data_IF_059333507342
#
_entry.id   IF_059333507342
#
_cell.length_a   1.000
_cell.length_b   1.000
_cell.length_c   1.000
_cell.angle_alpha   90.00
_cell.angle_beta   90.00
_cell.angle_gamma   90.00
#
_symmetry.space_group_name_H-M   'P 1'
#
loop_
_entity.id
_entity.type
_entity.pdbx_description
1 polymer ?
#
# COMPACT_ATOMS: atom_id res chain seq x y z
N UNK A 1 -45.98 -21.05 -9.69
CA UNK A 1 -44.72 -20.30 -10.57
C UNK A 1 -44.72 -19.24 -9.85
N UNK A 2 -43.53 -19.23 -9.25
CA UNK A 2 -42.77 -18.12 -8.51
C UNK A 2 -42.03 -17.63 -9.29
N UNK A 3 -42.26 -15.87 -9.17
CA UNK A 3 -41.53 -14.99 -10.13
C UNK A 3 -39.99 -15.04 -9.30
N UNK A 4 -39.11 -15.03 -10.29
CA UNK A 4 -37.54 -15.01 -10.30
C UNK A 4 -37.50 -13.96 -9.37
N UNK A 5 -36.10 -13.82 -8.61
CA UNK A 5 -34.69 -13.23 -8.96
C UNK A 5 -34.55 -11.94 -9.45
N UNK A 6 -34.87 -10.58 -8.85
CA UNK A 6 -34.38 -9.53 -9.34
C UNK A 6 -32.51 -9.30 -8.97
N UNK A 7 -32.36 -9.06 -10.27
CA UNK A 7 -30.94 -9.06 -10.48
C UNK A 7 -30.86 -7.60 -9.91
N UNK A 8 -29.60 -7.44 -8.88
CA UNK A 8 -29.51 -6.22 -8.74
C UNK A 8 -28.34 -5.61 -9.33
N UNK A 9 -29.18 -4.57 -10.61
CA UNK A 9 -28.32 -3.96 -11.47
C UNK A 9 -27.23 -3.25 -10.81
N UNK A 10 -25.71 -3.41 -10.41
CA UNK A 10 -24.55 -2.12 -10.06
C UNK A 10 -25.04 -1.44 -10.52
N UNK A 11 -24.90 -0.20 -9.97
CA UNK A 11 -25.41 1.26 -9.48
C UNK A 11 -24.25 1.67 -10.14
N UNK A 12 -23.60 2.04 -11.16
CA UNK A 12 -22.46 2.50 -11.82
C UNK A 12 -22.38 4.19 -10.81
N UNK A 13 -21.45 4.71 -10.85
CA UNK A 13 -21.79 6.10 -9.67
C UNK A 13 -21.75 6.81 -11.07
N UNK A 14 -22.65 7.35 -10.33
CA UNK A 14 -23.11 8.50 -11.23
C UNK A 14 -22.39 9.19 -11.87
N UNK A 15 -22.13 9.78 -13.03
CA UNK A 15 -20.90 10.84 -13.49
C UNK A 15 -20.57 11.99 -12.66
N UNK A 16 -21.79 12.27 -12.26
CA UNK A 16 -21.87 13.64 -11.06
C UNK A 16 -20.94 13.35 -9.78
N UNK A 17 -20.95 12.39 -9.26
CA UNK A 17 -20.59 11.89 -8.28
C UNK A 17 -19.08 11.74 -8.21
N UNK A 18 -18.66 11.05 -9.46
CA UNK A 18 -16.91 11.44 -9.72
C UNK A 18 -16.57 12.95 -9.86
N UNK A 19 -17.34 13.54 -10.71
CA UNK A 19 -16.76 14.94 -11.54
C UNK A 19 -17.00 16.11 -10.03
N UNK A 20 -18.02 15.10 -8.89
CA UNK A 20 -17.21 16.54 -7.37
C UNK A 20 -16.37 15.79 -6.38
N UNK A 21 -15.86 14.46 -6.84
CA UNK A 21 -14.49 13.69 -6.47
C UNK A 21 -13.42 14.46 -6.82
N UNK A 22 -13.43 14.59 -8.41
CA UNK A 22 -12.09 15.51 -8.78
C UNK A 22 -12.05 16.97 -8.34
N UNK A 23 -13.60 17.18 -8.63
CA UNK A 23 -13.59 18.97 -8.44
C UNK A 23 -12.90 19.19 -6.99
N UNK A 24 -13.49 18.52 -5.37
CA UNK A 24 -12.85 18.80 -4.81
C UNK A 24 -11.63 18.27 -4.29
N UNK A 25 -11.49 16.97 -4.81
CA UNK A 25 -9.99 16.46 -4.87
C UNK A 25 -8.86 18.00 -4.93
N UNK A 26 -8.73 18.57 -6.35
CA UNK A 26 -7.88 19.52 -6.73
C UNK A 26 -8.12 20.84 -6.00
N UNK A 27 -9.33 21.18 -5.89
CA UNK A 27 -9.30 21.99 -4.84
C UNK A 27 -8.91 21.92 -3.79
N UNK A 28 -8.70 20.92 -3.08
CA UNK A 28 -7.86 20.69 -1.83
C UNK A 28 -6.52 20.62 -1.59
N UNK A 29 -5.95 20.29 -2.76
CA UNK A 29 -4.67 19.95 -3.47
C UNK A 29 -3.40 21.42 -2.63
N UNK A 30 -4.46 22.77 -2.93
CA UNK A 30 -3.94 23.93 -2.57
C UNK A 30 -3.70 24.33 -1.20
N UNK A 31 -4.79 23.18 -0.26
CA UNK A 31 -4.59 23.76 1.18
C UNK A 31 -3.15 22.66 1.63
N UNK A 32 -2.73 21.48 0.81
CA UNK A 32 -1.73 20.62 0.99
C UNK A 32 -0.44 21.10 0.42
N UNK A 33 -0.56 21.65 -1.06
CA UNK A 33 1.30 21.82 -1.60
C UNK A 33 1.18 23.32 -2.17
N UNK A 34 2.47 23.89 -2.10
CA UNK A 34 2.35 25.17 -2.71
C UNK A 34 1.88 25.48 -4.02
N UNK A 35 2.37 24.53 -4.87
CA UNK A 35 2.50 24.07 -6.28
C UNK A 35 1.64 22.38 -6.74
N UNK A 36 0.85 22.56 -6.55
CA UNK A 36 -0.15 21.73 -6.81
C UNK A 36 0.40 20.39 -8.23
N UNK A 37 1.11 21.29 -9.09
CA UNK A 37 1.40 20.34 -10.03
C UNK A 37 -0.02 20.59 -11.38
N UNK A 38 0.17 21.24 -12.55
CA UNK A 38 -0.65 21.18 -13.62
C UNK A 38 -0.78 20.18 -13.87
N UNK A 39 0.20 19.39 -13.92
CA UNK A 39 0.13 17.95 -14.55
C UNK A 39 -0.83 17.19 -14.02
N UNK A 40 -0.78 16.84 -12.23
CA UNK A 40 -1.43 16.26 -11.87
C UNK A 40 -2.93 16.48 -12.03
N UNK A 41 -3.65 17.74 -11.89
CA UNK A 41 -4.56 18.03 -12.18
C UNK A 41 -5.15 17.82 -14.03
N UNK A 42 -4.54 17.97 -14.90
CA UNK A 42 -5.07 18.11 -16.41
C UNK A 42 -5.23 16.45 -16.52
N UNK A 43 -4.24 15.26 -15.78
CA UNK A 43 -4.33 14.03 -15.70
C UNK A 43 -5.96 13.80 -15.16
N UNK A 44 -6.18 13.81 -13.65
CA UNK A 44 -7.54 13.48 -13.12
C UNK A 44 -8.29 14.34 -13.87
N UNK A 45 -8.60 15.48 -14.11
CA UNK A 45 -9.25 15.72 -15.54
C UNK A 45 -10.10 15.08 -16.65
N UNK A 46 -9.16 14.07 -16.82
CA UNK A 46 -9.16 13.75 -18.39
C UNK A 46 -9.98 12.39 -17.91
N UNK A 47 -9.99 12.31 -17.03
CA UNK A 47 -11.25 11.14 -16.74
C UNK A 47 -12.63 11.50 -16.40
N UNK A 48 -13.70 11.08 -17.19
CA UNK A 48 -15.53 11.56 -17.24
C UNK A 48 -16.11 10.26 -16.31
N UNK A 49 -15.10 9.13 -15.53
CA UNK A 49 -16.32 8.10 -15.01
C UNK A 49 -14.43 7.47 -13.96
N UNK A 50 -15.77 6.73 -12.67
CA UNK A 50 -14.58 6.20 -11.95
C UNK A 50 -13.79 4.77 -12.91
N UNK A 51 -14.61 4.22 -13.42
CA UNK A 51 -14.42 3.08 -14.00
C UNK A 51 -13.18 3.27 -15.13
N UNK A 52 -13.39 4.35 -16.14
CA UNK A 52 -11.93 4.98 -16.62
C UNK A 52 -10.64 5.55 -15.76
N UNK A 53 -11.25 6.15 -14.77
CA UNK A 53 -9.57 6.03 -13.55
C UNK A 53 -8.88 5.01 -13.24
N UNK A 54 -9.85 4.27 -12.65
CA UNK A 54 -9.54 2.65 -12.22
C UNK A 54 -9.09 2.11 -13.27
N UNK A 55 -9.18 2.00 -14.12
CA UNK A 55 -8.80 1.19 -15.43
C UNK A 55 -7.64 1.69 -15.89
N UNK A 56 -6.68 2.71 -15.86
CA UNK A 56 -5.47 3.82 -16.24
C UNK A 56 -4.86 2.09 -15.79
N UNK A 57 -3.63 2.70 -16.69
CA UNK A 57 -2.49 2.36 -16.99
C UNK A 57 -1.16 2.84 -17.21
N UNK A 58 -1.50 4.47 -17.42
CA UNK A 58 -0.74 5.25 -17.69
C UNK A 58 0.28 6.00 -16.70
N UNK A 59 0.85 4.99 -15.66
CA UNK A 59 2.02 5.33 -14.73
C UNK A 59 1.84 6.08 -13.57
N UNK A 60 0.77 7.04 -13.93
CA UNK A 60 0.50 7.99 -12.61
C UNK A 60 -0.77 7.46 -11.64
N UNK A 61 -0.22 7.46 -10.74
CA UNK A 61 -1.01 6.80 -9.31
C UNK A 61 -1.40 7.76 -8.45
N UNK A 62 -3.25 7.95 -8.06
CA UNK A 62 -3.36 8.27 -6.88
C UNK A 62 -4.49 7.50 -6.10
N UNK A 63 -3.93 8.01 -4.99
CA UNK A 63 -4.71 7.14 -3.83
C UNK A 63 -6.22 7.85 -3.51
N UNK A 64 -6.82 6.96 -3.09
CA UNK A 64 -8.07 7.18 -2.60
C UNK A 64 -7.23 7.41 -0.90
N UNK A 65 -7.80 8.60 0.00
CA UNK A 65 -7.75 8.91 1.43
C UNK A 65 -9.37 9.15 1.29
N UNK A 66 -9.50 8.62 2.63
CA UNK A 66 -10.78 9.27 3.36
C UNK A 66 -10.85 10.28 3.95
N UNK A 67 -11.55 11.07 3.90
CA UNK A 67 -12.15 12.62 4.71
C UNK A 67 -12.12 12.47 6.30
N UNK A 68 -11.62 13.22 7.14
CA UNK A 68 -11.60 13.27 8.65
C UNK A 68 -12.70 13.25 9.35
N UNK A 69 -13.99 13.49 8.48
CA UNK A 69 -15.56 13.60 8.82
C UNK A 69 -16.11 12.33 8.36
N UNK A 70 -15.73 11.79 7.31
CA UNK A 70 -15.68 10.86 7.14
C UNK A 70 -15.55 9.44 8.24
N UNK A 71 -14.10 9.42 7.95
CA UNK A 71 -13.39 8.51 9.39
C UNK A 71 -14.08 8.79 10.43
N UNK A 72 -14.23 10.03 11.42
CA UNK A 72 -14.68 10.63 12.59
C UNK A 72 -16.39 10.20 13.39
N UNK A 73 -17.09 10.08 11.94
CA UNK A 73 -18.81 9.83 11.92
C UNK A 73 -18.86 8.15 11.61
N UNK A 74 -18.07 7.68 11.33
CA UNK A 74 -18.39 6.41 10.82
C UNK A 74 -18.58 5.43 12.23
N UNK A 75 -19.52 4.40 12.46
CA UNK A 75 -19.63 3.52 13.91
C UNK A 75 -18.54 1.93 14.02
N UNK A 76 -18.02 1.97 12.61
CA UNK A 76 -17.42 0.55 12.34
C UNK A 76 -16.32 0.91 11.09
N UNK A 77 -15.48 0.29 10.74
CA UNK A 77 -14.59 0.25 9.32
C UNK A 77 -15.51 0.83 8.27
N UNK A 78 -15.80 1.28 7.74
CA UNK A 78 -16.28 1.14 6.40
C UNK A 78 -15.80 0.44 4.79
N UNK A 79 -16.37 -0.23 4.41
CA UNK A 79 -15.86 -1.19 3.17
C UNK A 79 -15.33 -0.06 2.07
N UNK A 80 -14.00 0.05 1.19
CA UNK A 80 -14.10 1.11 0.36
C UNK A 80 -15.51 0.43 -0.86
N UNK A 81 -16.02 1.69 -1.34
CA UNK A 81 -17.08 1.66 -2.12
C UNK A 81 -17.48 2.46 -3.12
N UNK A 82 -17.84 2.36 -4.36
CA UNK A 82 -18.28 3.30 -5.39
C UNK A 82 -19.14 4.40 -5.01
N UNK A 83 -20.74 3.72 -4.19
CA UNK A 83 -21.12 4.54 -4.60
C UNK A 83 -20.78 5.54 -3.20
N UNK A 84 -19.60 6.02 -2.73
CA UNK A 84 -19.43 6.70 -1.27
C UNK A 84 -18.17 7.79 -1.92
N UNK A 85 -18.30 8.28 -3.08
CA UNK A 85 -17.25 8.61 -3.31
C UNK A 85 -17.41 10.28 -2.33
N UNK A 86 -18.31 10.72 -1.94
CA UNK A 86 -18.02 12.01 -0.92
C UNK A 86 -17.20 11.70 0.33
N UNK A 87 -16.92 10.60 0.77
CA UNK A 87 -15.76 10.07 1.72
C UNK A 87 -14.86 10.26 1.72
N UNK A 88 -14.24 10.57 0.10
CA UNK A 88 -12.86 10.55 0.05
C UNK A 88 -12.28 11.73 -0.91
N UNK A 89 -11.09 11.36 -1.41
CA UNK A 89 -10.09 12.39 -1.76
C UNK A 89 -9.43 12.12 -2.65
N UNK A 90 -9.02 12.04 -3.54
CA UNK A 90 -7.90 11.97 -4.72
C UNK A 90 -6.52 12.57 -4.41
N UNK A 91 -5.58 11.84 -3.50
CA UNK A 91 -4.43 12.52 -3.63
C UNK A 91 -3.63 11.99 -4.64
N UNK A 92 -2.67 12.69 -5.40
CA UNK A 92 -1.73 11.92 -5.98
C UNK A 92 -0.57 11.35 -5.42
N UNK A 93 0.25 10.04 -6.04
CA UNK A 93 1.02 9.14 -5.23
C UNK A 93 2.29 10.08 -5.88
N UNK A 94 2.75 10.99 -5.05
CA UNK A 94 4.29 11.37 -5.36
C UNK A 94 4.83 11.96 -4.17
N UNK A 95 6.08 12.35 -4.23
CA UNK A 95 6.90 12.67 -3.63
C UNK A 95 6.42 14.48 -2.96
N UNK A 96 6.45 14.53 -1.73
CA UNK A 96 5.93 15.77 -1.55
C UNK A 96 4.38 16.02 -1.47
N UNK A 97 3.36 15.64 -2.04
CA UNK A 97 2.12 15.69 -1.99
C UNK A 97 1.39 15.46 -0.79
N UNK A 98 1.55 14.50 -0.10
CA UNK A 98 1.06 13.80 0.94
C UNK A 98 2.05 13.96 2.11
N UNK A 99 1.55 14.93 3.12
CA UNK A 99 2.90 15.11 4.40
C UNK A 99 2.01 14.09 5.40
N UNK A 100 3.11 13.84 6.88
CA UNK A 100 2.51 13.04 7.62
C UNK A 100 2.01 13.91 8.81
N UNK A 101 1.98 14.67 8.83
CA UNK A 101 0.90 16.22 9.20
C UNK A 101 -0.32 15.89 9.17
N UNK A 102 -0.41 16.16 7.83
CA UNK A 102 -1.83 16.24 7.07
C UNK A 102 -2.85 14.53 7.06
N UNK A 103 -2.13 13.63 6.82
CA UNK A 103 -2.64 12.64 6.37
C UNK A 103 -1.68 11.17 7.27
N UNK A 104 -2.71 10.35 7.92
CA UNK A 104 -1.98 9.08 8.27
C UNK A 104 -2.97 7.90 7.85
N UNK A 105 -1.63 6.79 7.62
CA UNK A 105 -1.68 5.69 7.23
C UNK A 105 -2.00 4.59 8.78
N UNK A 106 -3.13 4.14 8.45
CA UNK A 106 -3.54 3.11 9.65
C UNK A 106 -3.40 2.12 9.45
N UNK A 107 -2.21 1.65 10.04
CA UNK A 107 -1.94 -0.09 10.42
C UNK A 107 -2.86 -0.67 10.99
N UNK A 108 -3.79 -1.77 10.44
CA UNK A 108 -4.23 -1.98 11.08
C UNK A 108 -5.02 -4.15 11.47
N UNK A 109 -5.26 -4.57 11.89
CA UNK A 109 -5.15 -5.97 12.20
C UNK A 109 -6.69 -6.22 11.53
N UNK A 110 -6.68 -7.66 10.76
CA UNK A 110 -7.73 -7.89 10.15
C UNK A 110 -8.23 -9.38 11.33
N UNK A 111 -9.39 -8.83 11.70
CA UNK A 111 -10.11 -9.64 12.65
C UNK A 111 -10.96 -11.16 12.56
N UNK A 112 -11.72 -10.51 10.78
CA UNK A 112 -12.18 -11.84 9.95
C UNK A 112 -11.80 -11.34 8.70
N UNK A 113 -12.06 -12.54 7.66
CA UNK A 113 -11.78 -12.76 6.63
C UNK A 113 -12.55 -11.19 5.57
N UNK A 114 -13.98 -10.76 6.23
CA UNK A 114 -14.98 -10.28 5.74
C UNK A 114 -15.04 -9.04 5.99
N UNK A 115 -15.01 -8.27 7.07
CA UNK A 115 -14.44 -7.54 8.08
C UNK A 115 -13.69 -7.08 9.00
N UNK A 116 -12.21 -6.30 9.03
CA UNK A 116 -11.58 -6.59 9.74
C UNK A 116 -11.68 -5.67 11.42
N UNK A 117 -12.72 -4.67 11.41
CA UNK A 117 -13.39 -4.55 12.88
C UNK A 117 -14.85 -4.40 12.89
N UNK A 118 -15.49 -5.59 12.94
CA UNK A 118 -16.82 -5.82 12.77
C UNK A 118 -17.73 -5.13 14.37
N UNK A 119 -16.97 -5.14 15.15
CA UNK A 119 -17.28 -4.08 16.12
C UNK A 119 -17.23 -2.86 16.37
N UNK A 120 -16.24 -2.48 15.73
CA UNK A 120 -15.49 -1.28 15.46
C UNK A 120 -14.75 -0.92 16.60
N UNK A 121 -14.23 -1.64 17.69
CA UNK A 121 -13.38 -1.61 18.68
C UNK A 121 -11.99 -0.85 18.48
N UNK A 122 -11.58 -1.13 17.47
CA UNK A 122 -10.19 -0.26 16.79
C UNK A 122 -10.23 0.72 16.36
N UNK A 123 -11.27 1.24 15.57
CA UNK A 123 -11.99 2.13 15.15
C UNK A 123 -12.38 3.33 15.72
N UNK A 124 -12.97 2.78 17.13
CA UNK A 124 -13.00 3.99 18.14
C UNK A 124 -11.56 4.32 19.08
N UNK A 125 -10.67 3.41 19.42
CA UNK A 125 -9.51 3.88 19.55
C UNK A 125 -8.77 4.66 18.66
N UNK A 126 -8.82 4.72 17.07
CA UNK A 126 -8.12 5.44 16.22
C UNK A 126 -9.10 6.60 16.57
N UNK A 127 -10.35 6.98 16.42
CA UNK A 127 -11.27 7.99 16.41
C UNK A 127 -10.55 8.83 18.28
N UNK A 128 -10.41 8.55 19.14
CA UNK A 128 -10.09 8.82 20.24
C UNK A 128 -9.20 9.34 20.19
N UNK A 129 -7.81 8.46 19.86
CA UNK A 129 -6.60 9.18 19.27
C UNK A 129 -6.81 10.64 18.77
N UNK A 130 -6.92 10.18 17.39
CA UNK A 130 -6.77 10.88 16.17
C UNK A 130 -7.71 12.24 16.27
N UNK A 131 -9.20 12.06 17.09
CA UNK A 131 -9.83 13.10 17.50
C UNK A 131 -9.66 14.43 17.33
N UNK A 132 -8.98 14.33 18.68
CA UNK A 132 -8.15 16.15 19.14
C UNK A 132 -7.17 16.13 18.18
N UNK A 133 -6.58 15.46 17.24
CA UNK A 133 -5.57 16.31 16.65
C UNK A 133 -5.77 16.70 15.25
N UNK A 134 -4.98 17.96 14.67
CA UNK A 134 -5.04 18.34 13.61
C UNK A 134 -4.59 17.64 12.11
N UNK A 135 -5.37 17.05 11.50
CA UNK A 135 -5.35 16.26 10.39
C UNK A 135 -6.36 16.59 9.11
N UNK A 136 -5.95 15.78 8.02
CA UNK A 136 -6.90 16.20 6.78
C UNK A 136 -7.90 14.53 6.41
N UNK A 137 -6.44 13.29 6.48
CA UNK A 137 -7.05 12.23 5.77
C UNK A 137 -6.33 11.12 6.37
N UNK A 138 -7.11 10.05 6.02
CA UNK A 138 -6.62 8.64 6.76
C UNK A 138 -6.87 8.07 5.59
N UNK A 139 -5.87 7.31 5.42
CA UNK A 139 -5.65 5.82 4.36
C UNK A 139 -5.42 4.32 5.55
N UNK A 140 -6.86 3.60 5.09
CA UNK A 140 -7.43 2.43 5.67
C UNK A 140 -7.07 1.49 4.44
N UNK A 141 -6.48 0.58 4.42
CA UNK A 141 -6.18 -0.34 3.29
C UNK A 141 -8.06 -0.77 3.02
N UNK A 142 -8.88 -1.46 3.65
CA UNK A 142 -10.21 -1.80 4.17
C UNK A 142 -11.37 -0.79 3.58
N UNK A 143 -10.99 0.46 4.00
CA UNK A 143 -12.13 1.87 3.08
C UNK A 143 -11.51 2.48 2.00
N UNK A 144 -10.02 2.70 2.02
CA UNK A 144 -9.20 3.11 0.77
C UNK A 144 -8.97 2.68 -0.43
N UNK A 145 -8.87 1.03 -0.70
CA UNK A 145 -8.47 0.28 -1.56
C UNK A 145 -9.60 -0.52 -1.44
N UNK A 146 -9.93 -1.08 -3.17
CA UNK A 146 -11.42 -1.92 -3.62
C UNK A 146 -11.12 -3.25 -2.80
N UNK A 147 -12.09 -4.20 -2.49
CA UNK A 147 -12.07 -5.22 -1.23
C UNK A 147 -13.16 -5.97 -2.04
N UNK A 148 -12.38 -7.48 -2.05
CA UNK A 148 -13.02 -8.51 -2.51
C UNK A 148 -14.94 -8.08 -2.22
N UNK A 149 -16.08 -8.47 -3.14
CA UNK A 149 -15.42 -9.21 -4.64
C UNK A 149 -14.93 -7.67 -5.24
N UNK A 150 -14.32 -7.66 -6.19
CA UNK A 150 -13.88 -6.56 -7.25
C UNK A 150 -13.82 -6.90 -8.25
N UNK A 151 -14.43 -5.51 -9.50
CA UNK A 151 -14.54 -5.54 -10.68
C UNK A 151 -13.14 -5.43 -11.12
N UNK A 152 -13.39 -5.69 -12.54
CA UNK A 152 -11.96 -5.77 -12.68
C UNK A 152 -11.15 -4.45 -13.41
N UNK A 153 -11.95 -3.54 -13.15
CA UNK A 153 -11.51 -1.95 -12.87
C UNK A 153 -11.04 -1.23 -11.39
N UNK A 154 -11.72 -2.38 -10.54
CA UNK A 154 -11.28 -1.90 -9.38
C UNK A 154 -10.01 -3.14 -8.90
N UNK A 155 -10.22 -4.62 -9.68
CA UNK A 155 -8.68 -5.23 -9.33
C UNK A 155 -7.36 -4.37 -9.87
N UNK A 156 -7.45 -3.58 -10.84
CA UNK A 156 -6.36 -3.25 -11.77
C UNK A 156 -5.96 -1.99 -10.73
N UNK A 157 -6.55 -1.62 -10.38
CA UNK A 157 -6.68 -0.24 -9.25
C UNK A 157 -5.93 -0.69 -7.86
N UNK A 158 -6.55 -1.97 -7.61
CA UNK A 158 -6.01 -2.62 -6.02
C UNK A 158 -4.32 -3.26 -6.28
N UNK A 159 -4.40 -3.55 -7.42
CA UNK A 159 -2.76 -4.07 -7.63
C UNK A 159 -2.06 -3.34 -8.03
N UNK A 160 -2.03 -1.41 -8.62
CA UNK A 160 -1.78 -0.55 -8.57
C UNK A 160 -1.23 0.10 -7.43
N UNK A 161 -2.77 0.03 -6.13
CA UNK A 161 -2.54 0.41 -4.99
C UNK A 161 -1.58 -0.33 -3.56
N UNK A 162 -1.50 -1.88 -4.13
CA UNK A 162 -0.84 -2.99 -3.49
C UNK A 162 1.08 -2.06 -3.96
N UNK A 163 1.30 -2.26 -4.82
CA UNK A 163 2.68 -1.91 -5.08
C UNK A 163 2.96 -0.47 -4.83
N UNK A 164 2.46 0.12 -4.16
CA UNK A 164 2.48 1.41 -4.29
C UNK A 164 2.33 1.90 -2.48
N UNK A 165 2.07 0.78 -1.96
CA UNK A 165 1.88 0.59 -0.34
C UNK A 165 3.10 1.57 0.17
N UNK A 166 4.15 1.12 -0.07
CA UNK A 166 5.63 1.26 0.29
C UNK A 166 5.36 2.77 0.16
N UNK A 167 5.23 3.34 -1.00
CA UNK A 167 4.88 5.24 -0.79
C UNK A 167 3.74 5.39 -0.05
N UNK A 168 2.68 5.13 0.53
CA UNK A 168 1.53 5.36 0.99
C UNK A 168 2.50 5.44 2.62
N UNK A 169 3.01 4.48 3.01
CA UNK A 169 3.31 4.42 4.57
C UNK A 169 4.82 4.96 4.79
N UNK A 170 5.38 5.65 3.53
CA UNK A 170 6.86 6.57 3.52
C UNK A 170 6.24 7.79 3.68
N UNK A 171 5.34 8.35 3.34
CA UNK A 171 4.91 9.94 2.99
C UNK A 171 3.44 10.24 3.74
N UNK A 172 2.95 9.58 4.78
CA UNK A 172 2.17 9.68 5.77
C UNK A 172 2.37 9.34 7.13
N UNK A 173 1.90 10.29 8.07
CA UNK A 173 2.01 9.93 9.76
C UNK A 173 1.33 8.31 9.57
N UNK A 174 1.83 7.63 10.66
CA UNK A 174 1.42 6.53 11.20
C UNK A 174 1.02 5.91 12.13
N UNK A 175 -0.43 5.31 11.86
CA UNK A 175 -1.05 4.66 13.55
C UNK A 175 -1.02 3.58 14.06
N UNK A 176 -1.61 3.14 14.80
CA UNK A 176 -1.32 1.47 14.76
C UNK A 176 -2.17 1.40 16.15
N UNK A 177 -2.88 0.35 15.93
CA UNK A 177 -3.46 -0.52 17.65
C UNK A 177 -3.98 -1.93 17.44
N UNK A 178 -2.50 -2.43 18.22
CA UNK A 178 -3.23 -4.33 17.60
C UNK A 178 -3.56 -5.23 18.85
N UNK A 179 -4.31 -6.00 17.88
CA UNK A 179 -4.36 -7.01 19.37
C UNK A 179 -3.23 -7.72 19.91
N UNK A 180 -3.21 -8.67 20.51
CA UNK A 180 -2.11 -9.73 21.23
C UNK A 180 -1.30 -9.83 19.85
N UNK A 181 -0.25 -10.23 20.55
CA UNK A 181 0.81 -10.60 19.16
C UNK A 181 0.42 -11.66 18.35
N UNK A 182 0.57 -11.67 16.97
CA UNK A 182 -0.03 -12.51 16.33
C UNK A 182 1.43 -12.66 14.69
N UNK A 183 1.55 -13.15 14.30
CA UNK A 183 2.83 -13.27 13.24
C UNK A 183 2.31 -12.72 11.97
N UNK A 184 1.83 -11.62 11.95
CA UNK A 184 1.43 -11.17 10.17
C UNK A 184 2.49 -10.36 9.63
N UNK A 185 2.78 -10.94 8.21
CA UNK A 185 3.90 -10.24 7.42
C UNK A 185 3.69 -9.21 7.25
N UNK A 186 2.27 -8.69 6.97
CA UNK A 186 1.68 -7.29 6.45
C UNK A 186 2.10 -6.02 7.26
N UNK A 187 1.77 -6.42 8.75
CA UNK A 187 2.19 -5.98 9.53
C UNK A 187 3.18 -5.66 9.83
N UNK A 188 4.73 -6.84 9.98
CA UNK A 188 5.65 -6.10 10.09
C UNK A 188 6.63 -5.64 9.16
N UNK A 189 5.52 -5.83 7.83
CA UNK A 189 6.30 -4.75 6.62
C UNK A 189 6.06 -3.84 6.78
N UNK A 190 4.47 -3.15 6.97
CA UNK A 190 4.54 -1.98 7.49
C UNK A 190 5.37 -1.54 8.49
N UNK A 191 5.65 -1.84 9.86
CA UNK A 191 6.56 -1.40 10.65
C UNK A 191 7.71 -1.33 10.72
N UNK A 192 8.35 -2.32 9.72
CA UNK A 192 9.70 -2.38 9.11
C UNK A 192 10.04 -1.00 8.03
N UNK A 193 8.84 -1.05 7.03
CA UNK A 193 8.62 0.21 6.81
C UNK A 193 8.96 1.28 6.95
N UNK A 194 7.82 1.86 8.04
CA UNK A 194 7.62 3.08 8.50
C UNK A 194 9.34 3.38 9.70
N UNK A 195 9.50 2.14 10.41
CA UNK A 195 10.76 1.97 11.27
C UNK A 195 11.79 2.55 10.68
N UNK A 196 11.96 2.09 9.66
CA UNK A 196 13.65 1.78 8.71
C UNK A 196 13.98 2.91 7.73
N UNK A 197 12.40 3.35 6.86
CA UNK A 197 12.45 4.46 5.79
C UNK A 197 12.42 5.82 6.13
N UNK A 198 11.81 5.97 7.46
CA UNK A 198 11.08 7.38 7.81
C UNK A 198 12.20 8.01 9.25
N UNK A 199 12.27 9.53 8.06
CA UNK A 199 13.07 10.21 9.63
C UNK A 199 12.52 10.47 10.92
N UNK A 200 13.57 10.15 11.93
CA UNK A 200 12.77 9.83 13.65
C UNK A 200 12.38 8.40 13.38
N UNK A 201 11.36 7.42 12.58
CA UNK A 201 11.36 6.41 12.68
C UNK A 201 10.09 5.81 14.19
N UNK A 202 9.50 4.90 14.03
CA UNK A 202 9.23 4.93 15.20
C UNK A 202 9.58 5.32 16.71
N UNK A 203 9.18 6.06 17.24
CA UNK A 203 10.02 6.15 18.62
C UNK A 203 9.18 5.71 19.73
N UNK A 204 7.81 5.49 19.49
CA UNK A 204 7.20 4.89 20.78
C UNK A 204 6.44 3.37 20.51
N UNK A 205 7.71 3.09 21.18
CA UNK A 205 7.56 1.46 21.63
C UNK A 205 6.45 1.49 22.92
N UNK A 206 5.02 0.59 22.00
CA UNK A 206 3.65 0.15 23.40
C UNK A 206 4.06 -1.14 23.43
N UNK A 207 3.18 -1.28 24.20
CA UNK A 207 3.00 -3.24 24.61
C UNK A 207 2.39 -3.84 23.23
N UNK A 208 1.68 -3.37 22.63
CA UNK A 208 0.83 -3.84 21.25
C UNK A 208 2.14 -3.85 20.05
N UNK A 209 2.81 -2.84 20.18
CA UNK A 209 3.80 -3.04 18.90
C UNK A 209 5.20 -3.70 19.29
N UNK A 210 5.69 -3.93 20.63
CA UNK A 210 7.11 -3.83 20.84
C UNK A 210 7.67 -5.03 20.44
N UNK A 211 6.88 -6.25 20.14
CA UNK A 211 6.97 -7.67 19.74
C UNK A 211 7.63 -7.25 18.04
N UNK A 212 6.99 -6.36 17.78
CA UNK A 212 6.69 -6.70 16.08
C UNK A 212 8.35 -5.02 16.01
N UNK A 213 8.61 -4.49 16.95
CA UNK A 213 9.65 -3.67 16.45
C UNK A 213 10.90 -4.53 17.31
N UNK A 214 10.86 -5.36 17.85
CA UNK A 214 11.77 -6.26 17.94
C UNK A 214 12.24 -7.18 16.95
N UNK A 215 11.81 -7.77 16.28
CA UNK A 215 11.55 -8.53 15.53
C UNK A 215 11.78 -7.45 14.09
N UNK A 216 11.52 -6.20 13.93
CA UNK A 216 12.40 -5.38 13.04
C UNK A 216 13.98 -5.48 13.24
N UNK A 217 14.27 -4.79 14.58
CA UNK A 217 15.52 -5.22 14.92
C UNK A 217 16.65 -6.45 15.06
N UNK A 218 15.90 -6.98 15.05
CA UNK A 218 16.29 -8.63 14.62
C UNK A 218 16.80 -8.76 12.91
N UNK A 219 15.36 -8.79 12.59
CA UNK A 219 15.73 -8.63 10.95
C UNK A 219 16.88 -7.87 10.61
N UNK A 220 17.37 -6.80 11.21
CA UNK A 220 18.59 -6.30 11.33
C UNK A 220 19.98 -6.71 11.67
N UNK A 221 20.07 -7.35 12.23
CA UNK A 221 20.96 -7.82 12.82
C UNK A 221 21.45 -9.77 12.53
N UNK A 222 19.92 -10.05 12.26
CA UNK A 222 19.87 -11.69 11.96
C UNK A 222 20.08 -12.12 10.83
N UNK A 223 19.19 -11.16 9.76
CA UNK A 223 18.65 -11.47 8.31
C UNK A 223 17.21 -11.62 8.34
N UNK A 224 16.30 -10.92 7.33
CA UNK A 224 14.95 -11.17 7.24
C UNK A 224 14.06 -12.55 7.19
N UNK A 225 14.95 -13.51 6.65
CA UNK A 225 14.23 -14.96 6.48
C UNK A 225 14.47 -15.90 7.88
N UNK A 226 15.66 -15.58 8.37
CA UNK A 226 16.10 -16.33 9.82
C UNK A 226 15.23 -15.98 10.22
N UNK A 227 14.33 -14.33 10.69
CA UNK A 227 13.54 -14.13 11.91
C UNK A 227 12.51 -14.47 11.27
N UNK A 228 11.74 -14.13 10.33
CA UNK A 228 10.85 -14.69 9.70
C UNK A 228 10.16 -16.33 9.85
N UNK A 229 11.32 -16.82 9.84
CA UNK A 229 11.04 -18.77 10.07
C UNK A 229 10.78 -18.71 11.72
N UNK A 230 11.46 -18.05 12.30
CA UNK A 230 11.72 -18.02 13.62
C UNK A 230 10.89 -18.07 14.45
N UNK A 231 10.27 -16.85 13.92
CA UNK A 231 8.52 -16.09 14.79
C UNK A 231 7.31 -16.61 13.78
N UNK A 232 7.08 -17.53 12.65
CA UNK A 232 6.37 -18.43 11.98
C UNK A 232 5.67 -17.19 11.19
N UNK A 233 6.17 -16.07 10.90
CA UNK A 233 5.57 -15.18 10.07
C UNK A 233 5.09 -15.45 8.90
N UNK A 234 3.46 -15.10 9.13
CA UNK A 234 2.86 -15.76 7.48
C UNK A 234 1.92 -14.66 6.90
N UNK A 235 1.62 -15.09 5.27
CA UNK A 235 0.70 -14.41 4.43
C UNK A 235 -0.55 -14.90 4.46
N UNK A 236 -2.04 -14.39 4.12
CA UNK A 236 -3.05 -15.33 3.85
C UNK A 236 -2.80 -15.95 2.45
N UNK A 237 -1.92 -15.17 1.04
CA UNK A 237 -1.42 -15.55 0.38
C UNK A 237 -0.05 -16.03 -0.05
N UNK A 238 0.74 -17.12 -0.26
CA UNK A 238 2.39 -17.13 -0.61
C UNK A 238 2.53 -15.79 -1.63
N UNK A 239 2.00 -15.67 -2.22
CA UNK A 239 2.37 -14.35 -3.44
C UNK A 239 2.65 -13.41 -2.64
N UNK A 240 2.23 -13.08 -1.75
CA UNK A 240 2.21 -11.53 -0.80
C UNK A 240 3.46 -12.10 -0.02
N UNK A 241 3.70 -13.07 0.93
CA UNK A 241 5.10 -13.28 1.19
C UNK A 241 6.29 -13.17 0.56
N UNK A 242 6.10 -13.50 -0.77
CA UNK A 242 6.96 -13.72 -2.12
C UNK A 242 7.12 -12.07 -1.89
N UNK A 243 6.73 -11.09 -1.98
CA UNK A 243 6.25 -10.11 -2.42
C UNK A 243 6.95 -9.17 -0.99
N UNK A 244 6.43 -8.89 -0.14
CA UNK A 244 6.92 -8.35 1.23
C UNK A 244 8.70 -8.48 1.59
N UNK A 245 8.81 -10.31 1.58
CA UNK A 245 9.91 -10.47 1.39
C UNK A 245 11.48 -9.77 0.64
N UNK A 246 11.08 -9.58 -0.02
CA UNK A 246 11.64 -8.90 -1.22
C UNK A 246 11.90 -7.36 -0.91
N UNK A 247 11.04 -6.71 0.01
CA UNK A 247 10.63 -5.18 -0.13
C UNK A 247 11.81 -5.26 1.68
N UNK A 248 11.20 -6.55 2.50
CA UNK A 248 11.81 -6.21 3.98
C UNK A 248 13.42 -6.53 3.45
N UNK A 249 14.17 -7.46 2.84
CA UNK A 249 15.39 -7.43 2.78
C UNK A 249 16.23 -6.54 2.14
N UNK A 250 15.34 -5.91 0.92
CA UNK A 250 15.73 -4.06 0.70
C UNK A 250 15.67 -3.53 1.85
N UNK A 251 15.48 -3.34 2.36
CA UNK A 251 14.53 -2.17 3.34
C UNK A 251 16.20 -2.29 4.48
N UNK A 252 16.51 -3.66 4.90
CA UNK A 252 17.04 -4.49 6.24
C UNK A 252 18.47 -3.67 5.17
N UNK A 253 18.78 -4.24 3.60
CA UNK A 253 20.11 -3.82 3.20
C UNK A 253 20.00 -1.78 3.00
N UNK A 254 19.35 -1.88 2.90
CA UNK A 254 19.67 -0.26 3.01
C UNK A 254 20.06 0.37 4.53
N UNK A 255 19.65 -0.27 5.49
CA UNK A 255 19.95 0.19 6.71
C UNK A 255 20.85 -0.56 6.75
N UNK A 256 21.57 -1.37 6.70
CA UNK A 256 23.28 -2.11 6.92
C UNK A 256 23.92 -1.44 6.06
N UNK A 257 23.78 -0.59 4.70
CA UNK A 257 24.80 -0.17 4.71
C UNK A 257 24.97 1.00 4.79
N UNK A 258 24.42 1.51 5.92
CA UNK A 258 24.17 3.09 6.83
C UNK A 258 23.88 4.20 5.56
N UNK A 259 23.20 4.11 4.17
CA UNK A 259 23.00 5.07 4.19
C UNK A 259 22.18 6.22 4.32
N UNK A 260 21.98 7.62 3.99
CA UNK A 260 21.97 8.52 4.42
C UNK A 260 20.01 8.76 4.02
N UNK A 261 19.28 8.93 5.44
CA UNK A 261 17.89 8.48 4.91
C UNK A 261 17.23 9.05 3.55
N UNK A 262 17.88 10.34 3.20
CA UNK A 262 17.07 10.95 1.99
C UNK A 262 17.49 9.86 0.48
N UNK A 263 18.98 9.24 0.42
CA UNK A 263 19.18 8.20 -0.33
C UNK A 263 18.64 6.79 -0.67
N UNK A 264 18.18 6.36 1.09
CA UNK A 264 17.31 5.43 1.66
C UNK A 264 16.10 5.67 0.09
N UNK A 265 15.22 6.81 0.83
CA UNK A 265 13.92 7.28 0.10
C UNK A 265 14.28 7.28 -1.01
N UNK A 266 15.25 7.99 -1.66
CA UNK A 266 15.44 8.00 -3.55
C UNK A 266 15.64 6.61 -4.11
N UNK A 267 16.38 5.90 -3.30
CA UNK A 267 16.30 4.42 -4.16
C UNK A 267 15.00 3.34 -4.17
N UNK A 268 14.07 3.69 -2.83
CA UNK A 268 12.71 2.89 -2.79
C UNK A 268 12.01 3.77 -3.53
N UNK A 269 11.86 5.20 -3.36
CA UNK A 269 11.09 5.68 -4.42
C UNK A 269 10.89 5.35 -6.06
N UNK A 270 12.28 5.41 -6.71
CA UNK A 270 12.41 4.73 -7.40
C UNK A 270 12.08 3.18 -8.03
N UNK A 271 11.70 2.12 -6.85
CA UNK A 271 11.67 1.16 -6.91
C UNK A 271 10.10 1.05 -6.82
N UNK A 272 8.99 1.72 -6.03
CA UNK A 272 7.87 2.25 -6.02
C UNK A 272 7.18 2.54 -7.31
N UNK A 273 8.34 3.61 -7.84
CA UNK A 273 7.17 4.46 -9.20
C UNK A 273 7.29 3.85 -9.95
N UNK A 274 8.73 3.44 -10.35
CA UNK A 274 8.89 2.29 -11.76
C UNK A 274 9.04 1.39 -11.63
N UNK A 275 8.37 0.55 -11.37
CA UNK A 275 7.53 -1.02 -11.00
C UNK A 275 8.26 -1.46 -11.72
N UNK A 276 8.59 -1.07 -13.59
CA UNK A 276 8.94 -1.36 -14.98
C UNK A 276 10.70 -1.37 -15.09
N UNK A 277 11.01 -0.50 -14.19
CA UNK A 277 12.31 -0.31 -14.92
C UNK A 277 13.47 -1.21 -13.74
N UNK A 278 14.11 -2.06 -14.76
CA UNK A 278 14.67 -3.18 -13.94
C UNK A 278 15.73 -2.70 -13.13
N UNK A 279 16.74 -2.08 -13.67
CA UNK A 279 17.85 -1.38 -13.23
C UNK A 279 17.84 0.39 -12.66
N UNK A 280 18.36 0.66 -11.30
CA UNK A 280 18.41 1.53 -10.91
C UNK A 280 20.02 2.36 -10.28
N UNK A 281 20.31 3.30 -10.91
CA UNK A 281 21.26 3.43 -11.31
C UNK A 281 21.69 5.15 -10.59
N UNK A 282 22.32 5.50 -9.59
CA UNK A 282 22.96 7.15 -8.59
C UNK A 282 23.98 7.29 -8.38
N UNK A 283 24.80 8.34 -8.15
CA UNK A 283 25.93 8.09 -6.99
C UNK A 283 25.18 8.89 -5.63
N UNK A 284 25.85 8.23 -4.75
CA UNK A 284 25.64 8.47 -3.34
C UNK A 284 26.79 8.43 -2.63
N UNK A 285 27.25 9.68 -2.02
CA UNK A 285 28.08 9.50 -1.63
C UNK A 285 29.79 9.65 -2.37
N UNK A 286 29.30 9.89 -3.96
CA UNK A 286 30.55 9.89 -4.85
C UNK A 286 30.88 8.29 -5.19
N UNK A 287 29.73 7.31 -4.18
CA UNK A 287 30.20 6.01 -4.69
C UNK A 287 28.60 5.92 -5.41
N UNK A 288 29.03 4.60 -6.91
CA UNK A 288 27.86 4.79 -7.41
C UNK A 288 27.12 3.63 -6.89
N UNK A 289 25.55 3.46 -6.84
CA UNK A 289 24.82 2.82 -6.62
C UNK A 289 24.18 1.97 -7.56
N UNK A 290 24.25 0.52 -7.72
CA UNK A 290 23.25 0.25 -9.03
C UNK A 290 22.81 -0.91 -8.25
N UNK A 291 21.12 -1.09 -8.60
CA UNK A 291 20.07 -1.91 -7.78
C UNK A 291 19.45 -2.80 -9.43
N UNK A 292 19.57 -3.79 -9.57
CA UNK A 292 18.80 -4.97 -10.03
C UNK A 292 18.12 -5.48 -9.34
N UNK A 293 16.61 -5.27 -9.74
CA UNK A 293 15.36 -5.51 -9.01
C UNK A 293 15.15 -7.25 -9.43
N UNK A 294 15.08 -7.53 -10.53
CA UNK A 294 14.42 -8.95 -11.09
C UNK A 294 16.03 -9.92 -10.96
N UNK A 295 17.19 -9.52 -10.99
CA UNK A 295 18.71 -10.35 -10.62
C UNK A 295 18.22 -10.38 -8.66
N UNK A 296 18.24 -9.25 -8.18
CA UNK A 296 17.76 -9.09 -6.50
C UNK A 296 20.20 -8.93 -6.26
N UNK A 297 19.84 -7.77 -6.93
CA UNK A 297 21.42 -7.61 -6.81
C UNK A 297 21.35 -5.93 -6.54
N UNK A 298 22.65 -5.33 -5.37
CA UNK A 298 22.49 -3.87 -5.38
C UNK A 298 23.94 -4.28 -4.72
N UNK A 299 24.66 -3.33 -5.86
CA UNK A 299 26.32 -2.97 -5.73
C UNK A 299 26.34 -1.20 -5.19
N UNK A 300 27.16 -1.54 -4.50
CA UNK A 300 27.65 -0.05 -3.90
C UNK A 300 29.28 -0.19 -4.15
N UNK A 301 29.71 1.00 -4.95
CA UNK A 301 30.88 1.35 -5.39
C UNK A 301 31.37 -0.30 -5.89
N UNK A 302 32.23 -0.83 -5.10
CA UNK A 302 32.71 -2.43 -5.45
C UNK A 302 32.10 -3.48 -4.83
N UNK A 303 31.55 -2.96 -3.19
CA UNK A 303 30.42 -4.07 -2.59
C UNK A 303 29.29 -4.87 -3.64
N UNK A 304 28.99 -6.06 -3.51
CA UNK A 304 27.95 -6.54 -4.05
C UNK A 304 27.19 -7.24 -2.90
N UNK A 305 25.63 -7.15 -3.37
CA UNK A 305 24.74 -7.46 -2.13
C UNK A 305 23.75 -8.12 -2.84
N UNK A 306 23.10 -9.03 -1.77
CA UNK A 306 22.09 -9.90 -2.66
C UNK A 306 20.95 -9.88 -1.93
N UNK A 307 19.68 -9.61 -2.35
CA UNK A 307 18.48 -10.41 -1.92
C UNK A 307 17.46 -10.45 -2.79
N UNK A 308 16.33 -11.40 -2.33
CA UNK A 308 15.38 -11.88 -3.20
C UNK A 308 14.97 -10.97 -4.30
N UNK A 309 15.12 -11.26 -5.54
CA UNK A 309 14.94 -11.10 -6.87
C UNK A 309 13.16 -10.86 -6.23
N UNK A 310 12.83 -9.69 -6.92
CA UNK A 310 11.27 -9.17 -7.20
C UNK A 310 10.68 -9.94 -8.29
N UNK A 311 9.18 -10.22 -7.87
CA UNK A 311 8.57 -11.04 -8.66
C UNK A 311 8.34 -10.40 -10.08
N UNK A 312 8.63 -10.65 -11.35
CA UNK A 312 8.18 -10.21 -12.55
C UNK A 312 6.85 -10.81 -13.17
N UNK A 313 5.84 -10.05 -12.64
CA UNK A 313 4.55 -11.04 -13.35
C UNK A 313 3.82 -10.63 -13.91
N UNK A 314 4.37 -9.79 -15.25
CA UNK A 314 4.60 -9.13 -16.61
C UNK A 314 4.62 -10.80 -17.48
N UNK A 315 5.92 -11.37 -16.58
CA UNK A 315 6.26 -12.54 -17.73
C UNK A 315 5.11 -13.80 -17.37
N UNK A 316 4.94 -13.63 -15.80
CA UNK A 316 3.53 -14.84 -15.28
C UNK A 316 2.21 -14.39 -16.17
N UNK A 317 2.17 -13.14 -16.69
CA UNK A 317 0.71 -13.27 -17.59
C UNK A 317 1.33 -13.50 -19.43
N UNK A 318 2.80 -13.25 -19.42
CA UNK A 318 2.40 -13.77 -20.82
C UNK A 318 2.81 -15.09 -20.66
N UNK A 319 3.42 -15.46 -19.98
CA UNK A 319 3.34 -17.16 -20.50
C UNK A 319 1.96 -17.96 -20.27
N UNK A 320 1.30 -16.62 -19.13
CA UNK A 320 -0.19 -17.96 -19.72
C UNK A 320 -1.13 -17.57 -20.89
N UNK A 321 -0.58 -16.51 -21.30
CA UNK A 321 -1.27 -16.13 -22.90
C UNK A 321 -0.97 -17.03 -24.03
N UNK A 322 0.23 -17.78 -23.66
CA UNK A 322 0.96 -18.88 -24.73
C UNK A 322 0.87 -19.95 -24.66
N UNK A 323 -0.83 -20.75 -23.57
CA UNK A 323 -0.83 -21.59 -23.72
C UNK A 323 -1.98 -21.83 -23.31
N UNK A 324 -2.60 -21.81 -24.93
CA UNK A 324 -4.26 -22.04 -24.88
C UNK A 324 -4.80 -23.79 -25.05
N UNK A 325 -4.42 -24.29 -23.66
CA UNK A 325 -5.03 -25.61 -24.50
C UNK A 325 -4.11 -27.10 -23.82
N UNK A 326 -4.52 -27.29 -22.33
CA UNK A 326 -4.83 -28.83 -22.24
C UNK A 326 -5.41 -28.36 -20.96
N UNK A 327 -6.94 -28.89 -20.85
CA UNK A 327 -7.10 -28.91 -20.12
C UNK A 327 -7.42 -30.46 -19.79
N UNK A 328 -6.95 -30.64 -18.39
CA UNK A 328 -7.13 -32.46 -17.67
C UNK A 328 -8.20 -31.47 -16.31
N UNK A 329 -9.67 -32.15 -16.65
CA UNK A 329 -10.24 -32.37 -15.68
C UNK A 329 -9.48 -33.69 -15.09
N UNK A 330 -9.21 -33.52 -13.75
CA UNK A 330 -9.30 -34.11 -12.52
C UNK A 330 -8.72 -33.34 -11.34
N UNK A 331 -9.11 -32.79 -10.55
CA UNK A 331 -8.78 -32.76 -8.82
C UNK A 331 -10.00 -32.48 -7.99
N UNK A 332 -11.08 -33.02 -8.48
CA UNK A 332 -12.32 -33.62 -7.14
C UNK A 332 -11.87 -34.64 -6.77
N UNK A 333 -10.85 -35.07 -5.53
CA UNK A 333 -10.86 -35.93 -4.28
C UNK A 333 -9.70 -35.49 -3.45
N UNK A 334 -9.35 -34.93 -2.63
CA UNK A 334 -9.29 -35.34 -1.14
C UNK A 334 -9.07 -34.72 -0.02
N UNK A 335 -10.33 -34.80 1.02
CA UNK A 335 -9.93 -34.31 2.26
C UNK A 335 -10.31 -32.69 2.85
#
# INVERSE_FOLDING_TARGET
>A
MTPHNGDEIPIVPSSSSWKSLVSRSIQAWTSLVRDPGVLHQGILQRFNTLDEFLSDGSGFMFWFFQRREAFLSQKTLAKWSPDRLDDYMLLPAASGFVKRTDCFFISHFWHTKDDPDPDGHFLRLFQQCLGPQTWSYVWVDWTCAPQHPRSPPEELYFLRTLNSMSGIIRNSGFMWFYPPFEPRLWILYEIAEYTLTCEGGMQEVTPDNEQFIGHVQEMVRSGVRATLDRHGYRCTFDRDKQFLMCWLEVIVLMKDLHLHIDDVRNVLDNLTWHPVATIYRNAIDGRLIQLDRYEGTLILGEESHSFTPFPDWRLDAMNTRRSPGVTSETEKAKK
#
